data_IF_302771650795
#
_entry.id   IF_302771650795
#
_cell.length_a   1.000
_cell.length_b   1.000
_cell.length_c   1.000
_cell.angle_alpha   90.00
_cell.angle_beta   90.00
_cell.angle_gamma   90.00
#
_symmetry.space_group_name_H-M   'P 1'
#
loop_
_entity.id
_entity.type
_entity.pdbx_description
1 polymer ?
#
# COMPACT_ATOMS: atom_id res chain seq x y z
N UNK A 1 34.37 1.91 -1.33
CA UNK A 1 33.43 2.60 -0.95
C UNK A 1 31.81 1.69 -1.40
N UNK A 2 31.03 1.20 -0.57
CA UNK A 2 30.16 0.75 -0.94
C UNK A 2 29.04 1.80 -1.57
N UNK A 3 28.76 1.83 -2.74
CA UNK A 3 27.55 2.80 -3.63
C UNK A 3 26.56 2.37 -3.16
N UNK A 4 25.61 2.63 -2.92
CA UNK A 4 23.64 2.67 -2.87
C UNK A 4 23.88 2.39 -4.58
N UNK A 5 23.66 1.04 -4.98
CA UNK A 5 22.64 0.49 -6.03
C UNK A 5 21.05 0.17 -6.43
N UNK A 6 20.88 0.03 -4.98
CA UNK A 6 19.10 -0.15 -5.03
C UNK A 6 18.23 0.31 -3.82
N UNK A 7 16.98 0.74 -4.44
CA UNK A 7 16.08 1.60 -3.45
C UNK A 7 15.01 0.61 -3.49
N UNK A 8 14.27 -0.33 -2.29
CA UNK A 8 13.07 -0.62 -2.17
C UNK A 8 11.92 0.14 -1.04
N UNK A 9 11.11 0.31 -2.19
CA UNK A 9 9.79 1.52 -1.74
C UNK A 9 8.59 0.76 -1.45
N UNK A 10 7.94 0.54 -0.02
CA UNK A 10 6.76 0.93 0.23
C UNK A 10 5.93 1.65 -0.05
N UNK A 11 4.45 1.91 -0.40
CA UNK A 11 3.81 2.48 -1.18
C UNK A 11 2.60 2.79 -0.58
N UNK A 12 2.25 2.77 0.01
CA UNK A 12 0.96 2.99 1.18
C UNK A 12 1.52 3.81 2.59
N UNK A 13 1.50 5.08 2.11
CA UNK A 13 1.75 5.48 3.65
C UNK A 13 3.25 6.15 3.44
N UNK A 14 4.67 5.71 2.71
CA UNK A 14 5.46 5.90 2.29
C UNK A 14 5.68 6.83 1.12
N UNK A 15 5.19 6.36 -0.10
CA UNK A 15 5.76 7.14 -1.37
C UNK A 15 3.86 7.59 -1.46
N UNK A 16 2.86 7.54 -0.97
CA UNK A 16 1.80 8.35 -1.23
C UNK A 16 0.56 8.34 0.47
N UNK A 17 0.37 9.61 0.39
CA UNK A 17 -0.67 9.39 1.46
C UNK A 17 -1.84 8.88 1.24
N UNK A 18 -2.06 7.86 1.29
CA UNK A 18 -3.16 6.81 0.63
C UNK A 18 -4.19 6.27 1.97
N UNK A 19 -3.19 6.31 3.31
CA UNK A 19 -3.81 5.44 4.38
C UNK A 19 -5.54 6.55 4.62
N UNK A 20 -5.00 7.81 4.65
CA UNK A 20 -6.18 8.68 5.07
C UNK A 20 -6.61 9.30 4.18
N UNK A 21 -6.23 9.44 2.85
CA UNK A 21 -6.70 9.86 1.52
C UNK A 21 -7.42 8.79 0.84
N UNK A 22 -7.33 7.89 0.93
CA UNK A 22 -7.89 6.87 0.13
C UNK A 22 -8.28 5.35 0.88
N UNK A 23 -7.64 4.80 1.78
CA UNK A 23 -8.11 3.54 2.47
C UNK A 23 -8.75 3.94 3.40
N UNK A 24 -8.82 4.96 4.09
CA UNK A 24 -10.27 5.34 5.26
C UNK A 24 -11.24 5.35 4.86
N UNK A 25 -11.59 6.38 3.59
CA UNK A 25 -12.40 6.80 2.97
C UNK A 25 -13.30 5.64 2.40
N UNK A 26 -12.69 4.55 2.03
CA UNK A 26 -12.99 3.10 1.14
C UNK A 26 -13.47 2.28 1.98
N UNK A 27 -12.96 2.17 3.44
CA UNK A 27 -13.64 1.83 4.16
C UNK A 27 -15.01 2.19 4.65
N UNK A 28 -15.08 2.92 4.98
CA UNK A 28 -16.32 3.71 4.99
C UNK A 28 -17.29 3.60 4.16
N UNK A 29 -17.38 4.40 2.95
CA UNK A 29 -17.85 3.86 2.08
C UNK A 29 -18.55 2.58 1.58
N UNK A 30 -17.34 1.17 1.91
CA UNK A 30 -17.89 -0.01 1.79
C UNK A 30 -18.63 -0.76 3.07
N UNK A 31 -18.79 0.03 4.77
CA UNK A 31 -19.86 0.20 5.07
C UNK A 31 -21.37 0.31 5.34
N UNK A 32 -21.08 1.44 4.95
CA UNK A 32 -22.30 2.12 4.26
C UNK A 32 -23.24 1.26 3.24
N UNK A 33 -22.62 0.92 2.00
CA UNK A 33 -23.31 -0.20 1.25
C UNK A 33 -23.27 -1.42 1.59
N UNK A 34 -23.14 -1.70 2.51
CA UNK A 34 -23.55 -3.35 3.66
C UNK A 34 -24.29 -2.85 4.23
N UNK A 35 -24.74 -1.41 4.74
CA UNK A 35 -25.84 -1.11 5.68
C UNK A 35 -25.09 -0.85 7.01
N UNK A 36 -23.99 -0.99 7.37
CA UNK A 36 -23.27 -0.68 8.41
C UNK A 36 -23.40 0.54 9.45
N UNK A 37 -23.54 0.54 10.09
CA UNK A 37 -23.53 1.87 11.20
C UNK A 37 -22.27 2.14 11.57
N UNK A 38 -20.74 1.37 10.84
CA UNK A 38 -19.21 1.80 11.05
C UNK A 38 -18.80 2.52 10.69
N UNK A 39 -18.48 3.69 11.08
CA UNK A 39 -17.62 5.06 10.57
C UNK A 39 -16.30 4.95 11.09
N UNK A 40 -15.19 4.55 10.84
CA UNK A 40 -13.52 3.99 11.31
C UNK A 40 -13.37 6.03 11.30
N UNK A 41 -13.07 6.41 12.23
CA UNK A 41 -12.23 8.06 12.48
C UNK A 41 -10.95 7.43 11.82
N UNK A 42 -10.34 8.86 12.17
CA UNK A 42 -8.63 8.95 12.21
C UNK A 42 -7.93 7.97 13.33
N UNK A 43 -8.71 8.35 14.48
CA UNK A 43 -7.89 7.73 15.18
C UNK A 43 -8.31 6.12 15.62
N UNK A 44 -9.09 5.76 15.54
CA UNK A 44 -9.81 4.25 15.01
C UNK A 44 -8.72 3.71 14.01
N UNK A 45 -8.64 4.33 13.14
CA UNK A 45 -7.93 3.95 11.80
C UNK A 45 -5.75 3.41 12.02
N UNK A 46 -6.16 4.44 12.86
CA UNK A 46 -4.18 4.35 13.18
C UNK A 46 -4.38 3.36 13.72
N UNK A 47 -5.15 2.77 14.89
CA UNK A 47 -5.49 1.74 15.87
C UNK A 47 -5.44 0.72 15.29
N UNK A 48 -6.09 0.35 14.42
CA UNK A 48 -6.51 -0.73 13.24
C UNK A 48 -5.45 -0.87 11.72
N UNK A 49 -4.44 0.17 11.98
CA UNK A 49 -3.21 0.07 11.10
C UNK A 49 -2.43 -0.92 11.50
N UNK A 50 -2.10 -1.02 13.01
CA UNK A 50 -1.40 -2.25 13.60
C UNK A 50 -2.09 -3.99 12.87
N UNK A 51 -2.86 -3.71 12.52
CA UNK A 51 -3.26 -5.11 12.06
C UNK A 51 -3.45 -5.09 10.51
N UNK A 52 -2.29 -6.20 9.99
CA UNK A 52 -2.40 -6.13 8.65
C UNK A 52 -3.52 -6.65 7.86
N UNK A 53 -3.95 -6.20 7.09
CA UNK A 53 -4.64 -7.04 6.21
C UNK A 53 -6.01 -5.99 6.62
N UNK A 54 -6.45 -5.50 5.10
CA UNK A 54 -7.53 -4.72 5.26
C UNK A 54 -8.85 -5.90 5.83
N UNK A 55 -8.90 -7.29 5.25
CA UNK A 55 -9.72 -8.41 5.72
C UNK A 55 -9.59 -8.58 7.18
N UNK A 56 -8.49 -8.51 7.70
CA UNK A 56 -8.21 -9.02 9.36
C UNK A 56 -8.81 -7.70 10.11
N UNK A 57 -8.40 -6.38 9.48
CA UNK A 57 -9.20 -5.00 9.86
C UNK A 57 -10.23 -5.52 10.40
N UNK A 58 -10.88 -5.88 9.13
CA UNK A 58 -12.78 -5.92 9.55
C UNK A 58 -13.42 -6.94 10.42
N UNK A 59 -12.55 -7.98 10.06
CA UNK A 59 -12.91 -8.93 11.37
C UNK A 59 -12.54 -9.00 12.39
N UNK A 60 -11.26 -8.15 12.73
CA UNK A 60 -11.21 -7.85 14.16
C UNK A 60 -12.16 -6.37 14.87
N UNK A 61 -12.46 -5.58 13.88
CA UNK A 61 -13.19 -4.54 14.31
C UNK A 61 -15.18 -4.96 14.71
N UNK A 62 -15.40 -6.16 14.15
CA UNK A 62 -16.56 -6.78 14.03
C UNK A 62 -17.00 -7.37 15.37
N UNK A 63 -15.36 -8.36 15.68
CA UNK A 63 -15.44 -8.93 16.74
C UNK A 63 -15.83 -7.72 18.08
N UNK A 64 -14.67 -6.57 18.15
CA UNK A 64 -15.24 -5.83 18.81
C UNK A 64 -16.60 -5.12 19.11
N UNK A 65 -17.34 -5.28 18.29
CA UNK A 65 -18.33 -4.54 18.11
C UNK A 65 -19.79 -5.25 18.42
N UNK A 66 -19.77 -6.38 19.12
CA UNK A 66 -20.64 -7.42 19.03
C UNK A 66 -21.28 -7.33 17.77
N UNK A 67 -21.10 -7.04 16.38
CA UNK A 67 -21.87 -7.75 15.29
C UNK A 67 -20.62 -8.86 14.58
N UNK A 68 -20.97 -9.80 15.00
CA UNK A 68 -20.26 -10.85 14.03
C UNK A 68 -20.23 -10.99 12.89
N UNK A 69 -19.66 -10.45 11.97
CA UNK A 69 -19.28 -10.94 10.48
C UNK A 69 -18.87 -12.86 9.95
N UNK A 70 -19.47 -13.18 9.22
CA UNK A 70 -19.14 -13.94 8.55
C UNK A 70 -17.76 -13.84 7.89
N UNK A 71 -17.28 -14.92 7.61
CA UNK A 71 -16.24 -14.94 6.88
C UNK A 71 -16.48 -14.34 5.33
N UNK A 72 -17.21 -14.50 4.91
CA UNK A 72 -17.95 -13.97 3.14
C UNK A 72 -17.79 -12.96 3.25
N UNK A 73 -19.06 -12.35 4.46
CA UNK A 73 -19.28 -10.83 4.58
C UNK A 73 -18.04 -9.97 4.79
N UNK A 74 -16.94 -10.52 5.37
CA UNK A 74 -15.74 -9.97 5.69
C UNK A 74 -14.98 -9.86 3.95
N UNK A 75 -15.42 -10.61 3.42
CA UNK A 75 -14.53 -10.50 1.97
C UNK A 75 -15.43 -9.84 1.09
N UNK A 76 -16.40 -9.65 0.89
CA UNK A 76 -17.32 -9.19 0.28
C UNK A 76 -16.93 -7.41 0.68
N UNK A 77 -17.53 -7.55 1.74
CA UNK A 77 -16.76 -5.94 2.33
C UNK A 77 -15.63 -5.28 1.88
N UNK A 78 -15.03 -6.01 1.94
CA UNK A 78 -13.30 -6.10 1.55
C UNK A 78 -12.85 -5.56 0.11
N UNK A 79 -13.80 -6.67 -1.00
CA UNK A 79 -14.04 -6.59 -2.13
C UNK A 79 -14.51 -5.22 -2.49
N UNK A 80 -15.75 -4.57 -1.90
CA UNK A 80 -16.36 -3.13 -2.13
C UNK A 80 -15.47 -1.95 -2.00
N UNK A 81 -15.06 -2.32 -0.75
CA UNK A 81 -13.73 -1.22 -0.23
C UNK A 81 -12.43 -1.30 -1.14
N UNK A 82 -12.40 -2.44 -1.88
CA UNK A 82 -11.17 -2.14 -3.02
C UNK A 82 -11.92 -1.71 -4.41
N UNK A 83 -12.92 -1.63 -4.23
CA UNK A 83 -13.65 -0.68 -5.34
C UNK A 83 -13.51 0.83 -5.24
N UNK A 84 -14.10 0.97 -4.29
CA UNK A 84 -14.01 2.13 -3.49
C UNK A 84 -12.77 2.97 -3.64
N UNK A 85 -11.67 2.08 -3.08
CA UNK A 85 -10.40 2.65 -3.35
C UNK A 85 -9.74 3.50 -4.35
N UNK A 86 -10.11 1.60 -5.75
CA UNK A 86 -9.98 2.53 -6.82
C UNK A 86 -10.88 3.63 -7.52
N UNK A 87 -11.81 3.75 -7.18
CA UNK A 87 -12.92 5.48 -7.42
C UNK A 87 -12.40 6.51 -6.86
N UNK A 88 -11.61 6.12 -5.32
CA UNK A 88 -11.15 7.45 -4.75
C UNK A 88 -9.67 8.04 -5.45
N UNK A 89 -9.14 7.20 -6.13
CA UNK A 89 -7.57 7.25 -6.89
C UNK A 89 -8.14 7.98 -7.96
N UNK A 90 -8.77 7.09 -8.69
CA UNK A 90 -8.90 7.56 -10.09
C UNK A 90 -9.71 9.52 -10.09
N UNK A 91 -10.43 9.82 -9.36
CA UNK A 91 -11.19 11.02 -8.64
C UNK A 91 -10.65 12.14 -8.10
N UNK A 92 -10.09 11.51 -7.05
CA UNK A 92 -9.45 12.56 -6.30
C UNK A 92 -7.88 13.04 -6.03
N UNK A 93 -6.95 13.84 -5.68
CA UNK A 93 -5.93 14.32 -5.65
C UNK A 93 -5.58 13.43 -4.51
N UNK A 94 -4.74 12.42 -4.70
CA UNK A 94 -3.92 11.73 -3.82
C UNK A 94 -2.22 12.25 -4.27
N UNK A 95 -2.00 12.78 -2.91
CA UNK A 95 -0.85 12.97 -3.10
C UNK A 95 0.73 12.50 -2.79
N UNK A 96 1.75 12.70 -3.17
CA UNK A 96 2.99 11.90 -2.77
C UNK A 96 3.28 12.72 -1.66
N UNK A 97 4.37 11.86 -0.86
CA UNK A 97 4.72 12.10 0.60
C UNK A 97 5.72 13.29 0.60
N UNK A 98 6.08 14.62 1.13
CA UNK A 98 6.72 15.45 1.05
C UNK A 98 8.31 15.03 0.69
N UNK A 99 9.12 15.15 -0.45
CA UNK A 99 10.20 14.89 -0.11
C UNK A 99 10.38 13.55 -1.34
N UNK A 100 9.76 13.01 -1.59
CA UNK A 100 9.56 11.67 -2.54
C UNK A 100 9.72 12.12 -3.99
N UNK A 101 9.07 13.27 -4.24
CA UNK A 101 8.68 13.19 -5.96
C UNK A 101 10.59 13.51 -6.04
N UNK A 102 11.13 14.73 -5.14
CA UNK A 102 12.35 15.21 -5.33
C UNK A 102 13.67 14.16 -5.28
N UNK A 103 13.54 13.12 -4.04
CA UNK A 103 14.29 11.77 -3.92
C UNK A 103 14.19 11.27 -4.97
N UNK A 104 13.07 10.78 -5.37
CA UNK A 104 13.04 9.78 -6.39
C UNK A 104 13.61 10.30 -7.62
N UNK A 105 13.51 11.50 -7.96
CA UNK A 105 14.20 11.72 -9.48
C UNK A 105 15.97 12.01 -8.94
N UNK A 106 15.87 12.75 -7.70
CA UNK A 106 17.47 12.63 -7.72
C UNK A 106 18.04 10.99 -7.65
N UNK A 107 18.25 9.95 -7.32
CA UNK A 107 18.19 8.80 -7.52
C UNK A 107 18.38 8.16 -8.48
N UNK A 108 17.38 8.03 -9.64
CA UNK A 108 17.09 7.70 -11.17
C UNK A 108 18.38 8.57 -11.78
N UNK A 109 18.84 10.03 -11.45
CA UNK A 109 19.74 10.74 -11.75
C UNK A 109 21.18 10.21 -11.69
N UNK A 110 20.62 9.42 -10.85
CA UNK A 110 22.45 8.49 -9.93
C UNK A 110 22.02 7.57 -10.67
N UNK A 111 21.66 6.87 -11.18
CA UNK A 111 21.30 5.79 -11.55
C UNK A 111 20.91 4.73 -10.74
N UNK A 112 20.90 4.98 -9.60
CA UNK A 112 20.53 3.92 -8.35
C UNK A 112 19.03 3.48 -8.56
N UNK A 113 18.80 1.80 -8.95
CA UNK A 113 17.61 1.43 -9.20
C UNK A 113 16.47 1.33 -8.72
N UNK A 114 15.26 1.48 -8.67
CA UNK A 114 14.42 1.75 -7.34
C UNK A 114 13.23 0.62 -7.56
N UNK A 115 12.58 0.23 -7.21
CA UNK A 115 11.14 -0.94 -7.13
C UNK A 115 10.16 -0.64 -5.86
N UNK A 116 9.40 -0.71 -6.25
CA UNK A 116 8.09 -1.14 -5.22
C UNK A 116 7.80 -2.14 -4.45
N UNK A 117 7.84 -2.19 -3.34
CA UNK A 117 7.37 -3.45 -2.33
C UNK A 117 6.21 -3.32 -1.66
N UNK A 118 5.18 -3.86 -1.82
CA UNK A 118 3.41 -2.93 -1.48
C UNK A 118 2.95 -4.71 -0.65
N UNK A 119 2.26 -4.57 -0.01
CA UNK A 119 0.86 -5.23 0.42
C UNK A 119 -0.17 -4.91 -0.09
N UNK A 120 -0.26 -4.09 -1.45
CA UNK A 120 -1.48 -3.65 -2.35
C UNK A 120 -1.06 -4.83 -3.48
N UNK A 121 -2.41 -4.48 -4.11
CA UNK A 121 -2.72 -5.55 -5.41
C UNK A 121 -1.94 -4.73 -6.60
N UNK A 122 -2.02 -5.41 -7.40
CA UNK A 122 -0.85 -4.62 -8.94
C UNK A 122 -1.77 -4.04 -9.66
N UNK A 123 -2.86 -4.28 -9.73
CA UNK A 123 -4.05 -3.18 -10.21
C UNK A 123 -4.01 -1.85 -9.43
N UNK A 124 -4.26 -1.71 -8.03
CA UNK A 124 -3.66 -0.70 -6.88
C UNK A 124 -2.49 0.25 -7.23
N UNK A 125 -1.69 -0.59 -7.22
CA UNK A 125 -0.44 -0.03 -7.93
C UNK A 125 0.10 0.34 -9.38
N UNK A 126 -0.32 0.16 -10.12
CA UNK A 126 -0.21 0.41 -11.44
C UNK A 126 -1.39 1.73 -11.71
N UNK A 127 -2.76 1.81 -10.77
CA UNK A 127 -3.30 2.83 -11.48
C UNK A 127 -2.73 4.05 -10.47
N UNK A 128 -1.91 4.04 -9.29
CA UNK A 128 -1.84 4.82 -8.44
C UNK A 128 -0.22 5.27 -9.11
N UNK A 129 0.66 4.49 -9.45
CA UNK A 129 1.65 4.90 -10.13
C UNK A 129 2.02 5.78 -11.12
N UNK A 130 0.30 5.51 -11.62
CA UNK A 130 0.41 5.72 -13.66
C UNK A 130 -0.11 7.75 -12.88
N UNK A 131 -1.28 7.54 -11.96
CA UNK A 131 -1.58 9.10 -11.85
C UNK A 131 -0.30 9.86 -11.21
N UNK A 132 0.61 9.11 -10.18
CA UNK A 132 1.32 9.95 -9.46
C UNK A 132 2.63 10.93 -10.23
N UNK A 133 3.49 9.66 -11.13
CA UNK A 133 4.35 9.81 -12.17
C UNK A 133 3.50 10.10 -13.21
N UNK A 134 2.99 10.47 -13.75
CA UNK A 134 2.63 10.81 -14.77
C UNK A 134 3.23 10.72 -16.33
N UNK A 135 4.68 11.44 -16.16
CA UNK A 135 5.51 11.49 -17.31
C UNK A 135 7.05 10.48 -16.87
N UNK A 136 6.45 9.89 -16.00
CA UNK A 136 8.11 9.66 -15.60
C UNK A 136 8.13 8.49 -14.58
N UNK A 137 8.06 7.43 -15.17
CA UNK A 137 8.20 6.21 -14.16
C UNK A 137 9.12 5.76 -14.00
N UNK A 138 10.23 5.85 -12.79
CA UNK A 138 11.22 5.81 -12.17
C UNK A 138 11.85 4.35 -11.40
N UNK A 139 10.55 3.03 -11.43
CA UNK A 139 10.64 2.36 -10.82
C UNK A 139 10.86 1.25 -12.10
N UNK A 140 12.20 0.01 -12.04
CA UNK A 140 12.12 -1.16 -12.56
C UNK A 140 11.09 -2.03 -12.48
N UNK A 141 10.30 -2.06 -11.42
CA UNK A 141 9.49 -3.19 -11.22
C UNK A 141 8.59 -3.32 -10.09
N UNK A 142 7.31 -3.89 -9.50
CA UNK A 142 6.83 -3.97 -8.41
C UNK A 142 6.44 -5.22 -7.76
N UNK A 143 6.55 -5.43 -6.76
CA UNK A 143 6.29 -6.33 -5.82
C UNK A 143 4.64 -6.33 -5.14
N UNK A 144 4.34 -6.81 -5.49
CA UNK A 144 2.54 -6.53 -4.83
C UNK A 144 2.44 -7.88 -3.60
N UNK A 145 1.22 -7.85 -3.76
CA UNK A 145 0.60 -8.81 -2.91
C UNK A 145 -0.21 -9.67 -3.21
N UNK A 146 0.25 -9.87 -5.20
CA UNK A 146 -0.40 -11.13 -6.41
C UNK A 146 0.95 -11.61 -6.77
N UNK A 147 2.34 -11.23 -6.05
CA UNK A 147 3.78 -11.65 -6.27
C UNK A 147 3.87 -12.26 -5.67
N UNK A 148 3.40 -12.59 -4.11
CA UNK A 148 3.99 -13.29 -2.77
C UNK A 148 2.54 -14.10 -2.14
N UNK A 149 3.16 -15.47 -1.73
CA UNK A 149 2.53 -15.86 -1.11
C UNK A 149 2.24 -15.90 0.51
N UNK A 150 3.40 -14.82 1.14
CA UNK A 150 3.66 -14.21 2.59
C UNK A 150 3.56 -13.05 2.28
N UNK A 151 2.78 -11.92 2.56
CA UNK A 151 2.43 -10.68 2.47
C UNK A 151 3.61 -10.29 3.78
N UNK A 152 3.62 -8.89 3.79
CA UNK A 152 4.07 -8.04 4.83
C UNK A 152 3.45 -8.21 6.29
N UNK A 153 4.33 -8.62 7.55
CA UNK A 153 5.67 -8.36 7.76
C UNK A 153 6.58 -9.62 7.36
N UNK A 154 5.91 -10.43 7.02
CA UNK A 154 7.20 -11.76 6.31
C UNK A 154 8.07 -10.94 5.13
N UNK A 155 9.15 -11.16 5.68
CA UNK A 155 10.71 -10.90 4.77
C UNK A 155 10.58 -10.91 3.45
N UNK A 156 9.59 -12.07 2.93
CA UNK A 156 9.51 -12.98 1.64
C UNK A 156 9.57 -11.48 0.39
N UNK A 157 8.45 -10.53 0.71
CA UNK A 157 8.37 -9.75 -0.67
C UNK A 157 9.65 -8.80 -1.31
N UNK A 158 10.39 -8.42 -0.14
CA UNK A 158 11.78 -7.58 0.05
C UNK A 158 13.27 -9.03 0.04
N UNK A 159 12.84 -9.81 -0.03
CA UNK A 159 13.68 -11.14 -0.54
C UNK A 159 13.47 -11.33 -1.82
N UNK A 160 12.28 -11.61 -2.50
CA UNK A 160 11.71 -11.59 -4.18
C UNK A 160 12.45 -10.77 -4.44
N UNK A 161 11.81 -9.31 -4.55
CA UNK A 161 12.76 -8.33 -5.13
C UNK A 161 14.03 -7.84 -4.91
N UNK A 162 15.20 -8.69 -3.97
CA UNK A 162 16.06 -8.48 -3.70
C UNK A 162 16.69 -9.25 -4.99
N UNK A 163 16.01 -10.64 -5.17
CA UNK A 163 16.85 -12.04 -5.55
C UNK A 163 16.17 -11.56 -7.04
N UNK A 164 15.34 -10.83 -7.38
CA UNK A 164 14.93 -9.77 -8.89
C UNK A 164 16.02 -9.12 -9.37
N UNK A 165 16.09 -8.04 -8.65
CA UNK A 165 17.43 -7.11 -8.96
C UNK A 165 18.12 -7.80 -8.80
N UNK A 166 19.04 -8.66 -8.21
CA UNK A 166 20.44 -8.92 -7.95
C UNK A 166 21.56 -8.12 -7.41
N UNK A 167 20.52 -7.16 -6.59
CA UNK A 167 21.22 -6.12 -5.64
C UNK A 167 21.62 -6.22 -4.26
N UNK A 168 22.67 -6.67 -3.68
CA UNK A 168 22.99 -7.13 -2.36
C UNK A 168 22.05 -6.12 -1.42
N UNK A 169 21.63 -6.70 -0.52
CA UNK A 169 21.55 -5.88 1.14
C UNK A 169 22.58 -4.85 1.41
N UNK A 170 23.50 -5.10 1.66
CA UNK A 170 24.26 -3.97 2.15
C UNK A 170 24.52 -2.79 0.89
N UNK A 171 23.76 -3.24 -0.20
CA UNK A 171 24.11 -2.17 -1.24
C UNK A 171 22.55 -1.48 -1.76
N UNK A 172 21.93 -1.81 -0.87
CA UNK A 172 20.11 -1.31 -0.78
C UNK A 172 19.91 -0.36 0.64
N UNK A 173 18.66 0.31 0.83
CA UNK A 173 18.22 0.27 0.80
C UNK A 173 16.48 0.55 0.97
N UNK A 174 15.58 0.42 2.45
CA UNK A 174 14.38 0.02 1.63
C UNK A 174 13.84 1.73 3.10
N UNK A 175 12.49 1.90 2.08
CA UNK A 175 12.10 2.91 2.92
C UNK A 175 10.59 2.35 3.44
N UNK A 176 10.16 2.02 4.97
CA UNK A 176 8.97 1.50 5.24
C UNK A 176 8.27 3.05 5.94
N UNK A 177 6.82 2.83 6.38
CA UNK A 177 6.42 3.50 7.27
C UNK A 177 5.81 2.62 8.69
N UNK A 178 5.90 1.77 8.48
CA UNK A 178 5.31 0.47 9.32
C UNK A 178 6.27 -0.30 9.91
#
# INVERSE_FOLDING_TARGET
MSFLEGVYWDLDGTIANTELEAHLPAFNNSFNDFGLSWNWDISNYIELLKINGGKNRIAHYSKNTKLLLSNDEVINIHKRKQYHYLKIIENNKVCLKVGVYRLVKELYKKKVRQFIVTSSSKIQVDLLIKKLFKEFNPFDFFITSDDVKFPKPDPSPYLTAMKLSGIKSCKSIVFEDS
#
